data_IF_766146701031
#
_entry.id   IF_766146701031
#
_cell.length_a   1.000
_cell.length_b   1.000
_cell.length_c   1.000
_cell.angle_alpha   90.00
_cell.angle_beta   90.00
_cell.angle_gamma   90.00
#
_symmetry.space_group_name_H-M   'P 1'
#
loop_
_entity.id
_entity.type
_entity.pdbx_description
1 polymer ?
#
# COMPACT_ATOMS: atom_id res chain seq x y z
N UNK A 1 21.32 11.96 18.08
CA UNK A 1 20.01 11.81 17.64
C UNK A 1 19.74 11.15 16.32
N UNK A 2 19.06 9.96 16.77
CA UNK A 2 18.48 8.83 15.83
C UNK A 2 17.09 8.71 15.80
N UNK A 3 16.51 8.14 14.47
CA UNK A 3 15.06 7.78 14.05
C UNK A 3 15.18 6.34 13.66
N UNK A 4 14.03 5.88 14.05
CA UNK A 4 13.98 4.31 13.18
C UNK A 4 12.72 4.57 12.30
N UNK A 5 13.33 4.00 11.25
CA UNK A 5 12.29 3.23 10.34
C UNK A 5 11.92 1.76 9.94
N UNK A 6 10.80 2.36 9.25
CA UNK A 6 10.03 0.71 9.03
C UNK A 6 9.64 0.20 7.89
N UNK A 7 9.77 -0.91 7.02
CA UNK A 7 9.20 -0.65 5.99
C UNK A 7 7.78 -1.96 6.49
N UNK A 8 6.69 -1.75 4.95
CA UNK A 8 5.45 -1.84 5.42
C UNK A 8 5.27 -3.49 5.41
N UNK A 9 5.14 -3.69 3.82
CA UNK A 9 4.87 -5.03 3.66
C UNK A 9 5.88 -5.73 3.82
N UNK A 10 5.42 -6.92 4.53
CA UNK A 10 6.21 -8.31 4.75
C UNK A 10 7.14 -7.80 5.79
N UNK A 11 6.84 -6.73 6.65
CA UNK A 11 7.71 -5.98 7.92
C UNK A 11 6.60 -6.21 8.89
N UNK A 12 5.95 -4.74 8.51
CA UNK A 12 4.73 -4.36 9.60
C UNK A 12 3.44 -5.15 9.56
N UNK A 13 3.24 -5.63 8.37
CA UNK A 13 2.19 -6.18 8.01
C UNK A 13 2.10 -7.73 7.10
N UNK A 14 1.95 -9.01 7.74
CA UNK A 14 2.17 -10.21 7.45
C UNK A 14 2.09 -10.45 5.66
N UNK A 15 1.06 -9.16 5.19
CA UNK A 15 0.69 -9.65 3.70
C UNK A 15 1.17 -8.09 2.78
N UNK A 16 1.16 -7.92 1.43
CA UNK A 16 1.48 -6.91 0.68
C UNK A 16 0.10 -6.26 1.20
N UNK A 17 0.05 -5.21 1.05
CA UNK A 17 -0.91 -4.23 1.85
C UNK A 17 -1.95 -3.95 0.11
N UNK A 18 -1.63 -3.97 -1.03
CA UNK A 18 -2.30 -3.55 -1.59
C UNK A 18 -2.44 -5.33 -1.89
N UNK A 19 -2.20 -6.41 -2.20
CA UNK A 19 -3.37 -7.32 -1.85
C UNK A 19 -4.26 -7.26 -0.30
N UNK A 20 -4.19 -7.10 0.57
CA UNK A 20 -4.58 -7.06 1.85
C UNK A 20 -6.47 -6.65 1.35
N UNK A 21 -5.86 -4.74 0.86
CA UNK A 21 -6.95 -4.11 0.45
C UNK A 21 -7.75 -4.45 -0.89
N UNK A 22 -7.27 -5.51 -1.16
CA UNK A 22 -7.58 -6.08 -2.43
C UNK A 22 -9.16 -6.12 -2.75
N UNK A 23 -10.16 -6.78 -1.76
CA UNK A 23 -11.05 -7.47 -1.61
C UNK A 23 -12.06 -6.38 -0.94
N UNK A 24 -11.35 -4.69 -0.39
CA UNK A 24 -12.41 -3.55 0.10
C UNK A 24 -12.49 -3.11 -1.48
N UNK A 25 -11.58 -3.00 -2.31
CA UNK A 25 -11.51 -2.19 -3.59
C UNK A 25 -13.08 -2.87 -4.60
N UNK A 26 -12.62 -4.50 -4.01
CA UNK A 26 -13.50 -5.28 -4.90
C UNK A 26 -14.84 -4.73 -4.56
N UNK A 27 -15.53 -4.84 -3.46
CA UNK A 27 -16.85 -4.91 -2.55
C UNK A 27 -17.34 -3.03 -3.24
N UNK A 28 -16.23 -2.28 -3.03
CA UNK A 28 -16.93 -0.98 -3.69
C UNK A 28 -17.35 -0.52 -4.90
N UNK A 29 -16.82 -1.39 -6.16
CA UNK A 29 -16.51 -1.84 -7.04
C UNK A 29 -15.52 -1.09 -8.22
N UNK A 30 -14.64 -0.70 -6.95
CA UNK A 30 -13.32 -0.01 -7.99
C UNK A 30 -12.96 -0.96 -8.86
N UNK A 31 -12.62 -2.58 -8.47
CA UNK A 31 -12.02 -3.43 -9.11
C UNK A 31 -13.05 -4.25 -9.48
N UNK A 32 -13.30 -3.85 -10.75
CA UNK A 32 -13.97 -5.13 -11.63
C UNK A 32 -13.69 -6.66 -11.54
N UNK A 33 -15.04 -7.57 -11.54
CA UNK A 33 -14.22 -9.05 -11.49
C UNK A 33 -13.58 -10.06 -12.45
N UNK A 34 -13.72 -8.56 -13.98
CA UNK A 34 -12.64 -9.28 -15.10
C UNK A 34 -11.10 -8.55 -15.17
N UNK A 35 -11.20 -7.97 -14.36
CA UNK A 35 -9.70 -7.37 -13.85
C UNK A 35 -9.30 -8.38 -13.13
N UNK A 36 -10.03 -8.81 -11.47
CA UNK A 36 -9.73 -9.89 -10.67
C UNK A 36 -9.07 -10.73 -11.49
N UNK A 37 -9.95 -11.40 -12.31
CA UNK A 37 -9.35 -12.85 -13.29
C UNK A 37 -7.96 -12.26 -14.42
N UNK A 38 -7.97 -11.32 -14.78
CA UNK A 38 -6.42 -10.91 -15.52
C UNK A 38 -5.95 -11.14 -14.47
N UNK A 39 -6.02 -10.54 -13.53
CA UNK A 39 -4.31 -10.21 -12.57
C UNK A 39 -4.30 -11.78 -12.18
N UNK A 40 -4.99 -12.37 -11.72
CA UNK A 40 -5.01 -14.11 -11.18
C UNK A 40 -4.17 -14.73 -12.16
N UNK A 41 -4.82 -14.50 -13.64
CA UNK A 41 -3.81 -14.88 -14.67
C UNK A 41 -2.33 -14.44 -14.87
N UNK A 42 -2.31 -13.23 -14.55
CA UNK A 42 -0.87 -12.45 -14.50
C UNK A 42 -0.24 -13.16 -13.91
N UNK A 43 -0.77 -13.05 -12.54
CA UNK A 43 0.03 -13.31 -11.08
C UNK A 43 0.49 -15.12 -11.06
N UNK A 44 -0.21 -16.01 -11.91
CA UNK A 44 -0.13 -17.37 -12.12
C UNK A 44 0.79 -17.35 -13.40
N UNK A 45 1.32 -16.61 -14.51
CA UNK A 45 2.25 -16.57 -15.28
C UNK A 45 3.80 -15.92 -14.53
N UNK A 46 3.30 -15.28 -13.64
CA UNK A 46 4.40 -14.62 -12.73
C UNK A 46 4.99 -15.25 -12.31
N UNK A 47 4.16 -15.81 -11.34
CA UNK A 47 4.75 -17.58 -10.30
C UNK A 47 5.44 -18.41 -11.26
N UNK A 48 5.27 -18.60 -12.40
CA UNK A 48 6.15 -19.24 -13.59
C UNK A 48 7.68 -18.90 -13.82
N UNK A 49 7.95 -17.57 -14.03
CA UNK A 49 8.72 -16.95 -14.90
C UNK A 49 9.70 -16.29 -14.33
N UNK A 50 9.59 -16.29 -12.82
CA UNK A 50 10.58 -15.55 -11.51
C UNK A 50 10.44 -14.01 -12.19
N UNK A 51 10.60 -13.28 -10.93
CA UNK A 51 10.92 -11.63 -10.89
C UNK A 51 12.11 -10.97 -11.05
N UNK A 52 11.42 -10.42 -12.16
CA UNK A 52 13.42 -9.42 -12.35
C UNK A 52 12.82 -7.71 -12.15
N UNK A 53 13.99 -6.87 -12.09
CA UNK A 53 13.05 -5.07 -11.67
C UNK A 53 12.45 -5.23 -12.76
N UNK A 54 12.72 -5.48 -14.27
CA UNK A 54 11.95 -5.06 -15.28
C UNK A 54 10.59 -5.35 -15.47
N UNK A 55 10.37 -6.73 -14.63
CA UNK A 55 9.07 -7.41 -14.60
C UNK A 55 8.01 -6.71 -13.23
N UNK A 56 8.64 -6.07 -12.79
CA UNK A 56 8.17 -5.59 -10.95
C UNK A 56 7.77 -3.98 -12.07
N UNK A 57 8.78 -3.18 -12.55
CA UNK A 57 8.56 -2.30 -13.11
C UNK A 57 7.36 -2.40 -14.32
N UNK A 58 7.38 -3.41 -14.95
CA UNK A 58 6.16 -3.32 -16.03
C UNK A 58 4.80 -3.32 -14.98
N UNK A 59 5.08 -4.38 -14.32
CA UNK A 59 3.79 -4.94 -13.29
C UNK A 59 3.35 -3.68 -12.55
N UNK A 60 4.19 -2.48 -11.97
CA UNK A 60 3.87 -1.33 -11.58
C UNK A 60 3.41 -0.60 -12.16
N UNK A 61 3.58 -0.06 -13.58
CA UNK A 61 2.92 0.64 -15.05
C UNK A 61 1.80 -0.50 -14.81
N UNK A 62 1.59 -1.14 -15.14
CA UNK A 62 0.18 -1.69 -15.33
C UNK A 62 -0.64 -1.67 -14.35
N UNK A 63 -0.57 -1.78 -13.10
CA UNK A 63 -1.22 -1.43 -11.78
C UNK A 63 -1.71 0.50 -11.88
N UNK A 64 -0.73 1.26 -12.67
CA UNK A 64 -1.18 2.44 -11.92
C UNK A 64 -1.92 2.40 -13.66
N UNK A 65 -1.71 1.75 -14.63
CA UNK A 65 -2.65 1.51 -15.88
C UNK A 65 -4.29 1.51 -15.54
N UNK A 66 -4.30 0.70 -14.83
CA UNK A 66 -5.60 0.33 -14.28
C UNK A 66 -6.79 1.00 -13.07
N UNK A 67 -5.88 1.97 -12.45
CA UNK A 67 -6.00 2.76 -11.48
C UNK A 67 -6.54 3.70 -12.20
N UNK A 68 -6.55 4.01 -13.66
CA UNK A 68 -6.47 5.76 -14.44
C UNK A 68 -7.90 5.65 -14.38
N UNK A 69 -8.22 7.10 -13.72
CA UNK A 69 -9.63 7.93 -13.28
C UNK A 69 -9.95 7.44 -12.59
N UNK A 70 -9.73 6.85 -11.47
CA UNK A 70 -10.07 6.87 -10.21
C UNK A 70 -10.08 7.69 -9.38
N UNK A 71 -10.98 8.00 -8.40
CA UNK A 71 -11.08 8.82 -7.70
C UNK A 71 -10.14 8.88 -6.16
N UNK A 72 -9.01 9.40 -5.97
CA UNK A 72 -8.10 9.35 -4.91
C UNK A 72 -8.97 8.89 -3.60
N UNK A 73 -9.59 10.36 -3.54
CA UNK A 73 -10.24 10.70 -2.29
C UNK A 73 -11.70 9.40 -1.77
N UNK A 74 -11.76 8.65 -3.15
CA UNK A 74 -12.72 7.47 -2.90
C UNK A 74 -11.87 6.15 -2.58
N UNK A 75 -10.56 6.14 -2.71
CA UNK A 75 -9.60 5.15 -2.41
C UNK A 75 -9.12 5.02 -0.93
N UNK A 76 -8.72 6.26 -0.44
CA UNK A 76 -8.14 6.73 0.68
C UNK A 76 -9.67 6.73 1.84
N UNK A 77 -10.86 7.05 1.17
CA UNK A 77 -12.38 6.55 1.94
C UNK A 77 -12.46 5.11 2.56
N UNK A 78 -12.24 4.37 0.86
CA UNK A 78 -12.42 2.44 1.38
C UNK A 78 -11.17 2.15 2.38
N UNK A 79 -10.09 2.69 2.20
CA UNK A 79 -8.87 2.16 3.07
C UNK A 79 -9.24 2.40 4.42
N UNK A 80 -9.30 3.91 4.68
CA UNK A 80 -9.72 4.16 6.12
C UNK A 80 -11.11 3.75 6.88
N UNK A 81 -11.97 2.94 6.12
CA UNK A 81 -12.76 2.19 6.49
C UNK A 81 -12.80 0.84 6.71
N UNK A 82 -11.97 0.17 5.71
CA UNK A 82 -11.26 -0.95 5.74
C UNK A 82 -10.12 -1.43 7.13
N UNK A 83 -9.72 0.19 7.32
CA UNK A 83 -8.44 -0.61 7.60
C UNK A 83 -7.75 -1.33 9.13
N UNK A 84 -8.97 -1.22 10.15
CA UNK A 84 -8.69 -2.11 11.32
C UNK A 84 -9.30 -3.38 11.06
N UNK A 85 -10.54 -3.50 10.22
CA UNK A 85 -10.43 -4.84 9.99
C UNK A 85 -9.65 -5.65 8.96
N UNK A 86 -9.05 -4.96 8.06
CA UNK A 86 -8.11 -5.85 7.06
C UNK A 86 -6.46 -5.57 8.20
N UNK A 87 -5.92 -4.95 8.93
CA UNK A 87 -4.87 -4.67 9.08
C UNK A 87 -4.76 -5.51 10.87
N UNK A 88 -5.63 -5.45 11.36
CA UNK A 88 -5.41 -5.92 12.55
C UNK A 88 -5.25 -7.70 12.83
N UNK A 89 -5.76 -8.08 12.06
CA UNK A 89 -5.40 -9.45 12.03
C UNK A 89 -4.08 -10.01 11.63
N UNK A 90 -3.54 -9.21 10.44
CA UNK A 90 -2.19 -9.10 9.78
C UNK A 90 -0.43 -8.83 10.11
N UNK A 91 -1.35 -7.63 11.24
CA UNK A 91 0.27 -6.70 11.71
C UNK A 91 0.78 -7.81 12.75
N UNK A 92 1.82 -7.83 12.59
CA UNK A 92 3.16 -8.27 13.39
C UNK A 92 2.86 -7.94 14.73
N UNK A 93 2.85 -9.01 16.13
CA UNK A 93 2.77 -8.54 17.23
C UNK A 93 4.29 -7.83 17.67
N UNK A 94 5.79 -8.70 17.18
CA UNK A 94 6.78 -7.95 16.99
C UNK A 94 7.38 -7.33 16.86
N UNK A 95 6.49 -5.92 15.49
CA UNK A 95 6.51 -4.97 15.21
C UNK A 95 6.06 -4.11 16.17
N UNK A 96 5.07 -4.04 16.10
CA UNK A 96 4.36 -3.08 17.39
C UNK A 96 5.52 -3.04 18.52
N UNK A 97 5.67 -3.95 18.90
CA UNK A 97 6.59 -3.98 20.11
C UNK A 97 8.09 -3.28 19.81
N UNK A 98 8.48 -3.09 18.77
CA UNK A 98 9.34 -2.41 18.35
C UNK A 98 9.28 -0.95 17.86
N UNK A 99 8.08 -0.74 17.78
CA UNK A 99 7.87 0.66 17.24
C UNK A 99 7.71 1.33 18.85
N UNK A 100 6.79 0.66 19.71
CA UNK A 100 6.60 1.03 20.94
C UNK A 100 8.02 0.95 21.89
N UNK A 101 9.15 0.31 21.12
CA UNK A 101 10.06 0.23 22.32
C UNK A 101 11.28 1.50 21.50
N UNK A 102 11.03 1.90 20.12
CA UNK A 102 11.88 2.76 19.73
C UNK A 102 10.96 4.98 20.88
N UNK A 103 9.60 4.54 20.46
CA UNK A 103 8.63 5.66 20.58
C UNK A 103 9.20 6.24 22.46
N UNK A 104 9.40 5.00 22.83
CA UNK A 104 9.53 4.84 24.72
C UNK A 104 11.02 5.36 24.67
N UNK A 105 11.96 5.17 23.72
CA UNK A 105 13.22 5.86 24.05
C UNK A 105 13.71 6.93 23.33
N UNK A 106 12.35 8.04 23.25
CA UNK A 106 12.01 9.19 22.00
C UNK A 106 12.93 9.37 21.02
N UNK A 107 13.09 7.99 20.34
CA UNK A 107 13.25 8.42 18.84
C UNK A 107 12.10 8.42 17.82
N UNK A 108 11.80 9.02 16.78
CA UNK A 108 11.03 9.39 16.22
C UNK A 108 10.76 7.66 15.21
N UNK A 109 9.85 7.79 14.93
CA UNK A 109 9.20 6.48 13.95
C UNK A 109 8.44 6.70 12.36
N UNK A 110 9.13 6.26 11.61
CA UNK A 110 8.80 6.62 10.29
C UNK A 110 8.17 5.09 9.72
N UNK A 111 7.20 5.02 8.73
CA UNK A 111 6.89 3.89 7.99
C UNK A 111 7.37 4.18 6.26
N UNK A 112 8.28 3.57 5.61
CA UNK A 112 8.62 3.72 4.40
C UNK A 112 8.45 2.56 3.31
N UNK A 113 7.54 3.27 2.51
CA UNK A 113 6.84 2.02 1.81
C UNK A 113 6.64 1.91 0.34
N UNK A 114 7.30 1.50 -0.44
CA UNK A 114 6.70 1.36 -2.11
C UNK A 114 5.19 1.31 -2.17
N UNK A 115 4.32 0.89 -1.03
CA UNK A 115 3.10 0.84 -1.66
C UNK A 115 2.32 1.91 -1.42
N UNK A 116 1.15 2.26 -1.93
CA UNK A 116 0.70 3.45 -2.07
C UNK A 116 0.87 4.37 -0.96
N UNK A 117 0.68 5.80 -1.22
CA UNK A 117 0.12 6.77 0.34
C UNK A 117 -1.21 6.71 0.53
N UNK A 118 -2.34 6.39 -0.17
CA UNK A 118 -3.18 6.07 0.22
C UNK A 118 -3.89 5.01 1.61
N UNK A 119 -2.66 3.88 1.30
CA UNK A 119 -2.57 2.81 1.94
C UNK A 119 -1.63 3.16 3.32
N UNK A 120 -0.85 3.95 3.09
CA UNK A 120 0.72 3.93 4.04
C UNK A 120 0.24 5.03 4.89
N UNK A 121 -0.47 6.20 4.64
CA UNK A 121 -0.61 7.29 5.62
C UNK A 121 -1.43 6.92 6.59
N UNK A 122 -3.00 6.41 6.52
CA UNK A 122 -3.92 5.98 7.68
C UNK A 122 -3.08 4.99 8.31
N UNK A 123 -2.19 3.81 7.80
CA UNK A 123 -2.12 2.78 8.59
C UNK A 123 -0.62 3.32 9.47
N UNK A 124 0.21 4.54 9.08
CA UNK A 124 1.24 5.42 9.61
C UNK A 124 0.47 5.69 11.29
N UNK A 125 -0.70 6.90 10.82
CA UNK A 125 -1.78 6.94 11.58
C UNK A 125 -2.34 6.23 13.20
N UNK A 126 -2.66 5.14 12.05
CA UNK A 126 -3.19 4.22 12.69
C UNK A 126 -2.43 3.37 14.16
N UNK A 127 -1.05 3.41 13.91
CA UNK A 127 -0.05 2.81 14.55
C UNK A 127 0.81 3.83 15.26
N UNK A 128 0.16 5.29 15.05
CA UNK A 128 0.41 6.23 15.98
C UNK A 128 2.26 6.71 15.87
N UNK A 129 2.50 6.36 14.64
CA UNK A 129 4.16 6.92 14.19
C UNK A 129 4.32 8.32 13.51
N UNK A 130 5.40 9.05 13.41
CA UNK A 130 5.85 10.51 13.27
C UNK A 130 5.45 10.58 11.64
N UNK A 131 5.53 9.80 10.92
CA UNK A 131 5.44 9.97 9.84
C UNK A 131 5.76 9.07 8.37
N UNK A 132 5.56 9.13 7.67
CA UNK A 132 5.65 8.30 6.10
C UNK A 132 6.19 8.71 5.25
N UNK A 133 6.93 7.44 4.48
CA UNK A 133 7.34 8.28 2.93
C UNK A 133 6.17 7.09 1.96
N UNK A 134 5.87 7.14 1.70
CA UNK A 134 4.97 6.36 0.50
C UNK A 134 5.36 6.73 -0.98
N UNK A 135 4.69 6.03 -1.71
CA UNK A 135 4.40 5.57 -3.36
C UNK A 135 3.67 6.93 -3.93
N UNK A 136 3.75 7.97 -4.83
CA UNK A 136 2.57 8.86 -4.83
C UNK A 136 2.39 8.64 -6.37
N UNK A 137 0.94 8.05 -6.98
CA UNK A 137 0.35 7.81 -7.98
C UNK A 137 0.14 9.66 -8.12
N UNK A 138 0.28 9.84 -10.18
CA UNK A 138 0.12 11.04 -10.48
C UNK A 138 -1.56 11.77 -10.50
N UNK A 139 -2.06 12.65 -10.11
CA UNK A 139 -3.82 12.79 -10.01
C UNK A 139 -3.53 13.92 -10.78
N UNK A 140 -4.86 14.29 -11.21
CA UNK A 140 -5.10 15.37 -12.11
C UNK A 140 -5.69 16.20 -11.21
N UNK A 141 -6.42 17.56 -12.23
CA UNK A 141 -6.65 18.64 -10.69
C UNK A 141 -7.83 18.30 -10.76
N UNK A 142 -8.46 17.48 -10.91
CA UNK A 142 -9.87 16.74 -10.22
C UNK A 142 -9.67 15.74 -9.58
N UNK A 143 -8.55 15.35 -9.31
CA UNK A 143 -8.42 14.32 -7.86
C UNK A 143 -8.45 12.99 -8.75
N UNK A 144 -8.47 12.21 -9.93
CA UNK A 144 -7.93 11.66 -10.56
C UNK A 144 -6.86 11.01 -10.73
N UNK A 145 -6.47 9.54 -10.58
CA UNK A 145 -5.52 8.94 -11.35
C UNK A 145 -5.23 9.38 -12.52
N UNK A 146 -4.00 9.96 -13.46
CA UNK A 146 -3.92 9.99 -14.50
C UNK A 146 -3.43 8.99 -15.14
N UNK A 147 -2.85 7.80 -14.09
CA UNK A 147 -2.05 6.57 -14.25
C UNK A 147 -0.56 6.61 -14.67
N UNK A 148 0.12 7.78 -14.44
CA UNK A 148 1.28 8.18 -14.22
C UNK A 148 1.70 7.95 -12.72
N UNK A 149 2.68 8.14 -12.90
CA UNK A 149 4.01 8.26 -11.45
C UNK A 149 4.57 9.69 -11.03
N UNK A 150 3.90 10.20 -9.89
CA UNK A 150 4.66 11.15 -9.04
C UNK A 150 6.01 10.86 -8.64
N UNK A 151 6.06 9.92 -7.78
CA UNK A 151 6.81 9.57 -6.55
C UNK A 151 6.80 8.50 -6.57
N UNK A 152 7.97 7.38 -6.84
CA UNK A 152 8.17 6.54 -6.08
C UNK A 152 9.11 6.21 -4.13
N UNK A 153 8.91 5.40 -3.93
CA UNK A 153 9.41 5.87 -2.22
C UNK A 153 10.69 4.77 -2.42
#
# INVERSE_FOLDING_TARGET
MAAAFFDLDKTVIAKASMVAFGRSFYDEGLISRRLVLRGLWGQLVYMHLGASEQKLARMRESVLALTKGWDQSRVRAIVREALEQVVEPIIYAEALELIQQHQAEGRPVYIVSASPEEIVEPLAEYLGVDGAIATQAEVDDEGRYTGGMHRYA
#
